data_IF_139147816767
#
_entry.id   IF_139147816767
#
_cell.length_a   1.000
_cell.length_b   1.000
_cell.length_c   1.000
_cell.angle_alpha   90.00
_cell.angle_beta   90.00
_cell.angle_gamma   90.00
#
_symmetry.space_group_name_H-M   'P 1'
#
loop_
_entity.id
_entity.type
_entity.pdbx_description
1 polymer ?
#
# COMPACT_ATOMS: atom_id res chain seq x y z
N UNK A 1 -2.93 28.47 -1.25
CA UNK A 1 -3.93 28.45 -0.33
C UNK A 1 -3.14 27.50 1.13
N UNK A 2 -2.55 28.32 1.91
CA UNK A 2 -2.04 27.64 3.23
C UNK A 2 -3.52 26.66 4.17
N UNK A 3 -3.35 25.50 3.74
CA UNK A 3 -4.22 24.44 4.26
C UNK A 3 -4.70 25.28 6.15
N UNK A 4 -5.90 25.58 6.60
CA UNK A 4 -5.55 25.63 8.27
C UNK A 4 -4.91 24.92 9.26
N UNK A 5 -4.07 24.81 9.78
CA UNK A 5 -3.43 24.08 10.68
C UNK A 5 -4.76 24.56 11.97
N UNK A 6 -5.59 23.24 12.03
CA UNK A 6 -6.22 22.62 13.03
C UNK A 6 -5.40 23.47 14.36
N UNK A 7 -4.71 24.31 14.93
CA UNK A 7 -4.07 24.75 16.52
C UNK A 7 -4.95 23.87 17.25
N UNK A 8 -4.44 22.88 17.32
CA UNK A 8 -4.79 21.69 18.33
C UNK A 8 -4.96 22.30 19.92
N UNK A 9 -5.37 22.51 20.84
CA UNK A 9 -5.47 23.34 22.16
C UNK A 9 -4.56 22.57 23.10
N UNK A 10 -4.20 21.48 22.99
CA UNK A 10 -3.25 20.53 23.78
C UNK A 10 -1.86 19.95 22.84
N UNK A 11 -0.79 19.46 23.92
CA UNK A 11 -0.27 18.51 22.90
C UNK A 11 -0.91 17.25 23.09
N UNK A 12 -1.96 16.43 23.91
CA UNK A 12 -2.60 15.08 23.73
C UNK A 12 -3.03 15.72 22.23
N UNK A 13 -4.08 16.56 22.45
CA UNK A 13 -4.91 16.98 21.15
C UNK A 13 -3.65 16.83 20.17
N UNK A 14 -2.85 17.29 19.59
CA UNK A 14 -1.85 17.19 18.71
C UNK A 14 -1.60 15.75 18.35
N UNK A 15 -0.73 15.06 19.31
CA UNK A 15 -0.67 13.69 19.02
C UNK A 15 -1.69 12.77 18.76
N UNK A 16 -2.83 13.33 19.48
CA UNK A 16 -4.43 11.88 19.16
C UNK A 16 -4.27 12.09 17.71
N UNK A 17 -4.19 13.44 17.16
CA UNK A 17 -4.88 13.96 15.50
C UNK A 17 -3.84 13.21 14.48
N UNK A 18 -1.98 13.72 15.38
CA UNK A 18 -1.14 12.38 14.41
C UNK A 18 -1.35 11.17 14.23
N UNK A 19 -1.87 10.51 15.08
CA UNK A 19 -1.67 9.56 15.51
C UNK A 19 -3.07 8.61 14.97
N UNK A 20 -4.17 9.08 14.27
CA UNK A 20 -5.05 8.82 14.27
C UNK A 20 -4.91 9.01 12.28
N UNK A 21 -4.52 10.57 12.12
CA UNK A 21 -3.65 10.68 10.69
C UNK A 21 -2.99 9.65 10.01
N UNK A 22 -2.25 9.39 10.64
CA UNK A 22 -0.67 8.16 10.20
C UNK A 22 -1.43 7.62 10.49
N UNK A 23 -2.37 6.26 11.38
CA UNK A 23 -3.48 5.45 11.21
C UNK A 23 -4.12 5.05 9.58
N UNK A 24 -4.70 6.26 9.80
CA UNK A 24 -5.89 6.30 8.30
C UNK A 24 -5.06 6.18 6.99
N UNK A 25 -3.60 6.47 7.18
CA UNK A 25 -2.55 6.82 5.95
C UNK A 25 -1.98 5.35 5.81
N UNK A 26 -1.87 4.55 7.08
CA UNK A 26 -0.96 2.88 7.03
C UNK A 26 -2.10 1.88 6.48
N UNK A 27 -3.72 2.45 6.87
CA UNK A 27 -4.15 1.49 6.69
C UNK A 27 -4.86 1.57 5.04
N UNK A 28 -4.84 2.37 4.81
CA UNK A 28 -5.01 2.91 2.79
C UNK A 28 -3.52 1.98 2.07
N UNK A 29 -2.65 2.44 2.52
CA UNK A 29 -1.23 1.55 1.89
C UNK A 29 -1.54 0.52 2.33
N UNK A 30 -2.04 -0.18 3.21
CA UNK A 30 -2.20 -1.93 3.64
C UNK A 30 -3.18 -1.98 2.28
N UNK A 31 -4.22 -1.63 2.30
CA UNK A 31 -5.54 -2.05 1.98
C UNK A 31 -5.15 -2.11 0.26
N UNK A 32 -4.69 -1.01 0.12
CA UNK A 32 -3.70 -0.92 -0.96
C UNK A 32 -2.91 -2.06 -1.98
N UNK A 33 -1.95 -2.47 -0.94
CA UNK A 33 -1.06 -3.27 -1.25
C UNK A 33 -1.49 -4.87 -1.33
N UNK A 34 -2.43 -5.13 -0.41
CA UNK A 34 -3.01 -6.39 -0.32
C UNK A 34 -4.55 -6.90 -1.66
N UNK A 35 -4.97 -5.83 -1.81
CA UNK A 35 -5.70 -5.58 -2.93
C UNK A 35 -4.90 -6.07 -3.98
N UNK A 36 -3.61 -5.38 -4.35
CA UNK A 36 -3.03 -5.42 -5.46
C UNK A 36 -2.38 -6.55 -5.23
N UNK A 37 -1.82 -7.14 -4.52
CA UNK A 37 -1.13 -8.41 -4.17
C UNK A 37 -2.17 -10.05 -4.28
N UNK A 38 -3.07 -9.52 -4.18
CA UNK A 38 -4.30 -10.88 -4.04
C UNK A 38 -4.68 -11.03 -5.51
N UNK A 39 -4.79 -9.66 -6.67
CA UNK A 39 -5.48 -9.87 -7.58
C UNK A 39 -4.29 -10.19 -7.91
N UNK A 40 -2.73 -9.97 -7.82
CA UNK A 40 -1.76 -10.13 -8.74
C UNK A 40 -1.61 -12.36 -8.99
N UNK A 41 -1.58 -12.41 -7.25
CA UNK A 41 -1.73 -13.57 -6.88
C UNK A 41 -2.35 -15.35 -7.79
N UNK A 42 -4.16 -14.01 -8.03
CA UNK A 42 -5.08 -14.96 -8.96
C UNK A 42 -4.98 -15.09 -10.25
N UNK A 43 -4.52 -13.97 -10.92
CA UNK A 43 -4.41 -13.84 -11.75
C UNK A 43 -3.31 -14.85 -12.80
N UNK A 44 -1.83 -14.89 -11.76
CA UNK A 44 -0.60 -15.52 -12.19
C UNK A 44 -1.70 -16.99 -12.22
N UNK A 45 -1.82 -17.30 -10.89
CA UNK A 45 -2.40 -18.75 -11.02
C UNK A 45 -3.23 -19.48 -11.97
N UNK A 46 -4.45 -18.23 -11.88
CA UNK A 46 -5.43 -18.32 -13.19
C UNK A 46 -5.00 -18.92 -14.35
N UNK A 47 -3.77 -17.72 -14.87
CA UNK A 47 -3.39 -17.62 -16.36
C UNK A 47 -2.27 -19.38 -15.92
N UNK A 48 -1.64 -19.35 -14.93
CA UNK A 48 -0.72 -20.81 -14.99
C UNK A 48 -1.85 -21.97 -15.25
N UNK A 49 -3.26 -22.14 -14.53
CA UNK A 49 -3.71 -23.36 -14.80
C UNK A 49 -4.48 -23.32 -16.08
N UNK A 50 -5.02 -22.30 -16.72
CA UNK A 50 -5.50 -22.20 -17.84
C UNK A 50 -4.67 -22.60 -18.86
N UNK A 51 -3.05 -22.23 -18.81
CA UNK A 51 -2.74 -22.49 -19.88
C UNK A 51 -1.94 -24.00 -19.74
N UNK A 52 -1.88 -24.85 -18.07
CA UNK A 52 -1.74 -26.30 -18.61
C UNK A 52 -3.04 -27.03 -18.57
N UNK A 53 -4.48 -26.49 -18.48
CA UNK A 53 -4.94 -27.04 -19.28
C UNK A 53 -5.71 -26.64 -20.49
N UNK A 54 -5.18 -26.22 -20.98
CA UNK A 54 -4.83 -25.57 -23.03
C UNK A 54 -4.17 -26.55 -23.54
N UNK A 55 -2.67 -27.23 -22.15
CA UNK A 55 -1.78 -27.96 -22.84
C UNK A 55 -2.49 -29.52 -23.05
N UNK A 56 -3.18 -29.46 -21.77
CA UNK A 56 -3.93 -30.93 -21.44
C UNK A 56 -4.50 -31.56 -22.31
N UNK A 57 -5.28 -30.32 -23.15
CA UNK A 57 -6.84 -30.26 -23.81
C UNK A 57 -5.75 -31.06 -25.12
N UNK A 58 -4.86 -31.15 -25.90
CA UNK A 58 -4.56 -31.43 -26.23
C UNK A 58 -3.62 -33.13 -26.83
N UNK A 59 -3.96 -33.66 -25.13
CA UNK A 59 -3.72 -34.97 -24.82
C UNK A 59 -4.50 -36.19 -24.05
N UNK A 60 -5.51 -35.22 -23.71
CA UNK A 60 -6.66 -35.72 -22.72
C UNK A 60 -7.90 -35.35 -23.32
N UNK A 61 -8.89 -36.09 -23.20
CA UNK A 61 -10.19 -35.76 -24.17
C UNK A 61 -11.02 -35.11 -23.00
N UNK A 62 -11.05 -35.44 -21.83
CA UNK A 62 -11.28 -34.95 -20.97
C UNK A 62 -11.52 -33.13 -20.67
N UNK A 63 -10.12 -33.12 -21.38
CA UNK A 63 -10.15 -31.66 -21.35
C UNK A 63 -10.02 -30.81 -22.70
N UNK A 64 -10.42 -31.61 -23.85
CA UNK A 64 -11.30 -30.89 -24.87
C UNK A 64 -11.90 -30.02 -25.27
N UNK A 65 -12.71 -29.32 -24.49
CA UNK A 65 -13.60 -28.20 -23.88
C UNK A 65 -12.70 -27.00 -23.46
N UNK A 66 -11.77 -27.00 -22.90
CA UNK A 66 -10.35 -26.25 -22.32
C UNK A 66 -9.94 -25.48 -23.88
N UNK A 67 -9.59 -26.48 -25.17
CA UNK A 67 -9.08 -26.02 -25.95
C UNK A 67 -9.86 -24.69 -27.15
N UNK A 68 -11.24 -24.82 -26.97
CA UNK A 68 -12.22 -23.82 -27.38
C UNK A 68 -12.22 -22.82 -26.48
N UNK A 69 -11.71 -22.71 -25.23
CA UNK A 69 -11.95 -21.38 -25.13
C UNK A 69 -11.16 -20.51 -25.48
N UNK A 70 -11.71 -19.14 -25.61
CA UNK A 70 -10.61 -17.63 -26.10
C UNK A 70 -10.17 -17.93 -27.92
N UNK A 71 -11.00 -19.37 -28.42
CA UNK A 71 -11.27 -19.43 -30.12
C UNK A 71 -11.94 -18.51 -30.82
N UNK A 72 -11.44 -17.50 -31.64
CA UNK A 72 -12.59 -16.71 -32.54
C UNK A 72 -12.13 -17.47 -34.11
N UNK A 73 -13.58 -17.25 -34.66
CA UNK A 73 -13.24 -18.22 -35.60
C UNK A 73 -13.19 -17.39 -36.57
N UNK A 74 -12.44 -16.85 -37.07
CA UNK A 74 -12.62 -15.88 -38.37
C UNK A 74 -12.52 -15.99 -39.92
N UNK A 75 -13.89 -15.50 -40.18
CA UNK A 75 -14.41 -16.09 -41.81
C UNK A 75 -14.00 -15.17 -42.66
N UNK A 76 -12.93 -13.65 -42.47
CA UNK A 76 -13.43 -13.39 -43.35
C UNK A 76 -12.59 -13.60 -44.47
N UNK A 77 -12.09 -14.62 -44.76
CA UNK A 77 -10.84 -14.99 -46.25
C UNK A 77 -11.74 -16.32 -46.50
N UNK A 78 -13.28 -16.36 -46.49
CA UNK A 78 -13.63 -17.44 -47.13
C UNK A 78 -13.61 -19.12 -46.54
N UNK A 79 -12.56 -19.15 -46.03
CA UNK A 79 -12.25 -20.22 -44.92
C UNK A 79 -12.06 -20.07 -43.66
N UNK A 80 -12.85 -20.87 -42.37
CA UNK A 80 -12.90 -20.19 -41.40
C UNK A 80 -11.87 -20.74 -40.97
N UNK A 81 -11.04 -19.68 -40.24
CA UNK A 81 -9.64 -19.76 -39.44
C UNK A 81 -9.94 -19.73 -38.08
N UNK A 82 -9.29 -20.76 -37.42
CA UNK A 82 -9.52 -20.37 -36.06
C UNK A 82 -8.32 -20.22 -35.36
N UNK A 83 -8.30 -18.95 -34.45
CA UNK A 83 -6.98 -18.52 -34.14
C UNK A 83 -7.62 -18.26 -32.64
N UNK A 84 -6.26 -19.00 -31.52
CA UNK A 84 -6.45 -18.80 -30.43
C UNK A 84 -6.05 -18.27 -29.92
N UNK A 85 -6.74 -16.95 -29.02
CA UNK A 85 -6.10 -15.85 -28.29
C UNK A 85 -5.73 -16.03 -27.08
N UNK A 86 -5.58 -17.14 -26.14
CA UNK A 86 -4.94 -17.53 -24.88
C UNK A 86 -3.13 -16.58 -25.17
N UNK A 87 -2.60 -16.49 -26.01
CA UNK A 87 -1.79 -15.70 -26.10
C UNK A 87 -1.71 -14.28 -25.58
N UNK A 88 -2.28 -13.86 -26.68
CA UNK A 88 -2.80 -12.21 -26.45
C UNK A 88 -3.21 -12.19 -24.93
N UNK A 89 -4.66 -12.97 -24.64
CA UNK A 89 -4.80 -12.60 -22.93
C UNK A 89 -3.75 -12.85 -21.89
N UNK A 90 -3.19 -13.85 -22.02
CA UNK A 90 -1.55 -13.81 -21.18
C UNK A 90 -0.47 -12.46 -21.01
N UNK A 91 -0.60 -12.17 -22.47
CA UNK A 91 0.21 -11.16 -22.48
C UNK A 91 -0.57 -10.19 -21.77
N UNK A 92 -1.84 -9.85 -22.11
CA UNK A 92 -2.92 -8.43 -21.37
C UNK A 92 -2.47 -8.36 -19.85
N UNK A 93 -2.59 -9.80 -19.26
CA UNK A 93 -2.79 -10.44 -17.59
C UNK A 93 -0.81 -9.61 -17.27
N UNK A 94 0.20 -10.07 -18.24
CA UNK A 94 1.35 -9.88 -17.70
C UNK A 94 1.78 -8.48 -17.76
N UNK A 95 1.14 -7.55 -18.86
CA UNK A 95 0.83 -6.08 -18.75
C UNK A 95 0.75 -5.60 -17.69
N UNK A 96 -0.60 -5.93 -17.31
CA UNK A 96 -1.34 -5.58 -16.29
C UNK A 96 -0.52 -5.92 -14.80
N UNK A 97 -0.16 -7.11 -14.53
CA UNK A 97 0.97 -7.60 -13.57
C UNK A 97 1.89 -6.57 -13.37
N UNK A 98 2.88 -6.52 -14.42
CA UNK A 98 3.92 -5.59 -14.37
C UNK A 98 3.27 -3.92 -14.06
N UNK A 99 2.76 -3.53 -14.80
CA UNK A 99 1.95 -2.05 -13.78
C UNK A 99 1.63 -2.06 -12.80
N UNK A 100 0.79 -3.17 -12.09
CA UNK A 100 0.71 -3.45 -10.75
C UNK A 100 1.92 -3.27 -9.89
N UNK A 101 2.95 -4.02 -10.40
CA UNK A 101 4.02 -4.18 -9.25
C UNK A 101 5.26 -3.32 -9.98
N UNK A 102 5.25 -2.49 -10.61
CA UNK A 102 5.53 -1.43 -10.94
C UNK A 102 5.08 -0.01 -10.05
N UNK A 103 4.00 0.12 -10.08
CA UNK A 103 3.45 0.90 -9.36
C UNK A 103 3.64 0.76 -7.94
N UNK A 104 3.57 -0.67 -7.26
CA UNK A 104 3.90 -0.67 -6.04
C UNK A 104 5.60 -0.37 -5.21
N UNK A 105 6.14 -0.93 -6.68
CA UNK A 105 7.37 -0.27 -6.31
C UNK A 105 7.83 1.23 -6.34
N UNK A 106 7.29 1.70 -7.72
CA UNK A 106 7.50 3.34 -7.83
C UNK A 106 6.88 3.82 -6.70
N UNK A 107 6.06 3.84 -5.87
CA UNK A 107 4.71 4.48 -4.99
C UNK A 107 5.70 3.94 -3.51
N UNK A 108 6.72 2.94 -3.14
CA UNK A 108 7.24 3.14 -2.53
C UNK A 108 6.22 2.57 -1.27
N UNK A 109 4.95 1.67 -1.67
CA UNK A 109 4.01 1.84 -0.93
C UNK A 109 4.76 0.91 0.31
N UNK A 110 5.55 -0.45 0.05
CA UNK A 110 5.57 -1.02 1.60
C UNK A 110 6.78 -0.21 2.33
N UNK A 111 7.39 0.29 1.59
CA UNK A 111 8.27 1.66 2.58
C UNK A 111 7.95 2.79 3.65
N UNK A 112 6.75 3.25 2.76
CA UNK A 112 5.62 4.45 3.26
C UNK A 112 4.63 3.87 4.45
N UNK A 113 4.28 2.16 4.18
CA UNK A 113 3.59 1.94 5.05
C UNK A 113 4.32 1.44 6.26
N UNK A 114 5.55 0.62 6.16
CA UNK A 114 6.54 0.35 7.04
C UNK A 114 6.78 1.78 8.24
N UNK A 115 7.18 3.20 7.40
CA UNK A 115 7.53 4.07 8.18
C UNK A 115 6.46 4.60 8.86
N UNK A 116 5.21 4.68 8.40
CA UNK A 116 3.72 4.76 9.29
C UNK A 116 3.53 4.21 10.14
N UNK A 117 3.95 2.73 10.12
CA UNK A 117 3.62 1.67 10.51
C UNK A 117 4.54 1.88 12.50
N UNK A 118 5.63 2.28 11.97
CA UNK A 118 6.56 2.74 13.07
C UNK A 118 6.29 4.10 13.38
N UNK A 119 5.84 4.79 12.86
CA UNK A 119 5.41 6.10 13.86
C UNK A 119 3.76 6.25 14.12
N UNK A 120 3.15 5.03 13.95
CA UNK A 120 2.45 4.75 14.58
C UNK A 120 2.13 3.87 16.18
N UNK A 121 3.44 3.02 16.20
CA UNK A 121 3.79 2.30 17.11
C UNK A 121 4.77 3.74 18.18
N UNK A 122 5.29 4.09 17.76
CA UNK A 122 5.91 4.88 18.75
C UNK A 122 5.08 6.08 19.15
N UNK A 123 4.34 6.46 18.43
CA UNK A 123 3.18 7.18 18.79
C UNK A 123 2.09 6.76 19.93
N UNK A 124 1.48 5.35 20.03
CA UNK A 124 1.21 4.24 20.41
C UNK A 124 1.88 4.30 22.02
N UNK A 125 2.98 4.17 21.75
CA UNK A 125 3.54 3.95 23.11
C UNK A 125 3.87 4.92 23.85
N UNK A 126 4.07 6.14 23.33
CA UNK A 126 4.33 7.18 23.71
C UNK A 126 3.04 8.26 24.59
N UNK A 127 1.56 7.60 24.18
CA UNK A 127 0.19 7.68 24.34
C UNK A 127 -0.05 6.98 25.97
N UNK A 128 0.76 5.86 25.54
CA UNK A 128 0.30 4.26 26.95
C UNK A 128 1.41 5.32 27.99
N UNK A 129 2.32 5.54 27.62
CA UNK A 129 3.05 6.17 28.88
C UNK A 129 2.76 7.25 29.15
N UNK A 130 2.21 8.06 28.40
CA UNK A 130 1.36 9.34 29.14
C UNK A 130 0.47 9.20 30.32
N UNK A 131 -0.59 8.14 29.29
CA UNK A 131 -1.78 7.70 30.30
C UNK A 131 -1.37 6.85 31.60
N UNK A 132 -0.75 6.36 31.33
CA UNK A 132 -0.24 5.49 32.58
C UNK A 132 0.65 6.41 33.68
N UNK A 133 1.16 7.38 33.32
CA UNK A 133 1.85 8.25 33.99
C UNK A 133 3.27 7.42 34.49
N UNK A 134 3.88 6.75 33.71
CA UNK A 134 4.83 6.01 33.78
C UNK A 134 6.25 6.40 32.82
N UNK A 135 7.61 6.28 33.67
CA UNK A 135 8.92 6.52 33.23
C UNK A 135 8.70 8.28 33.28
N UNK A 136 8.76 8.59 32.06
CA UNK A 136 9.18 10.39 31.68
C UNK A 136 7.95 11.34 32.45
N UNK A 137 6.97 10.89 31.82
CA UNK A 137 5.85 11.57 32.51
C UNK A 137 5.16 11.57 34.29
N UNK A 138 6.30 10.17 34.59
CA UNK A 138 6.23 9.95 36.13
C UNK A 138 6.45 11.66 36.96
N UNK A 139 5.68 12.20 38.27
CA UNK A 139 6.81 13.72 38.61
C UNK A 139 6.83 14.60 37.76
N UNK A 140 6.25 14.41 36.38
CA UNK A 140 7.10 15.50 35.62
C UNK A 140 5.67 16.92 35.79
N UNK A 141 6.09 18.15 35.98
CA UNK A 141 5.41 19.25 36.44
C UNK A 141 4.15 19.52 35.30
N UNK A 142 4.99 19.22 33.48
CA UNK A 142 4.55 19.60 32.98
C UNK A 142 4.26 18.59 31.26
N UNK A 143 3.83 17.34 31.78
CA UNK A 143 4.06 15.93 30.85
C UNK A 143 3.12 16.49 29.73
N UNK A 144 2.23 17.44 29.47
CA UNK A 144 1.81 17.31 27.80
C UNK A 144 2.82 18.25 27.39
N UNK A 145 3.85 19.46 27.88
CA UNK A 145 4.90 20.05 27.03
C UNK A 145 6.01 18.71 26.67
N UNK A 146 6.35 18.13 27.53
CA UNK A 146 7.34 16.30 26.89
C UNK A 146 6.73 15.90 26.16
N UNK A 147 5.52 15.50 26.39
CA UNK A 147 5.00 14.88 25.25
C UNK A 147 4.45 15.59 23.88
N UNK A 148 4.32 16.93 24.01
CA UNK A 148 4.53 17.60 22.75
C UNK A 148 6.17 17.80 21.93
N UNK A 149 7.05 18.19 22.93
CA UNK A 149 8.69 17.69 22.58
C UNK A 149 9.25 16.60 21.87
N UNK A 150 8.81 15.38 22.41
CA UNK A 150 9.51 14.43 22.34
C UNK A 150 8.64 13.74 20.85
N UNK A 151 6.90 13.77 21.16
CA UNK A 151 6.56 13.89 19.06
C UNK A 151 6.95 15.10 18.12
N UNK A 152 7.27 15.90 18.30
CA UNK A 152 7.49 16.73 17.35
C UNK A 152 9.67 16.71 17.59
N UNK A 153 10.36 16.00 18.25
CA UNK A 153 11.23 15.67 17.95
C UNK A 153 11.87 14.38 16.95
N UNK A 154 10.75 13.64 17.17
CA UNK A 154 10.77 11.82 16.84
C UNK A 154 10.56 12.40 15.23
N UNK A 155 9.05 13.42 15.12
CA UNK A 155 9.04 13.75 13.39
C UNK A 155 10.36 14.81 12.93
N UNK A 156 11.14 14.87 13.99
CA UNK A 156 12.24 15.95 12.60
C UNK A 156 11.84 17.20 12.77
N UNK A 157 10.37 17.67 13.43
CA UNK A 157 10.17 19.36 13.05
C UNK A 157 10.32 20.14 13.38
N UNK A 158 11.52 20.09 14.68
CA UNK A 158 12.45 20.91 15.29
C UNK A 158 13.59 21.09 14.54
N UNK A 159 14.05 19.85 14.04
CA UNK A 159 15.33 19.84 13.15
C UNK A 159 14.91 21.16 11.88
N UNK A 160 14.29 20.82 10.84
CA UNK A 160 13.27 21.36 10.06
C UNK A 160 13.52 22.68 10.61
N UNK A 161 13.03 23.55 11.82
CA UNK A 161 12.68 24.53 12.31
C UNK A 161 13.95 25.10 12.18
N UNK A 162 14.92 24.92 12.70
CA UNK A 162 16.14 25.28 13.50
C UNK A 162 16.94 25.11 11.97
N UNK A 163 17.07 24.45 10.70
CA UNK A 163 17.51 24.60 9.45
C UNK A 163 16.66 25.43 8.54
N UNK A 164 15.43 26.27 9.20
CA UNK A 164 14.58 27.23 8.18
C UNK A 164 15.11 28.35 9.04
N UNK A 165 15.52 28.70 10.56
CA UNK A 165 15.88 29.84 11.57
C UNK A 165 17.26 29.97 10.56
N UNK A 166 18.26 29.37 10.54
CA UNK A 166 19.66 29.57 10.19
C UNK A 166 19.75 29.72 8.40
N UNK A 167 18.64 30.05 7.85
CA UNK A 167 18.39 29.75 6.39
C UNK A 167 17.80 31.24 5.91
N UNK A 168 17.21 32.27 7.24
CA UNK A 168 16.45 33.17 7.13
C UNK A 168 17.90 34.15 7.87
N UNK A 169 18.73 34.14 8.84
CA UNK A 169 20.02 35.03 9.09
C UNK A 169 20.68 34.91 7.98
#
# INVERSE_FOLDING_TARGET
>A
MLKPVKLTSSGLEFTNYLYSKTSKKAKIYQAIFWTCSLFSIFFAFFAALMGVFKLASSRLDEFKPFASIFQITDTSSGKPVIVDQWPIFTLWINIILSIVNGLIALFLVKNKWIRNKELNNFLELELILFHSKSGKYKDNPNPELTLFEKVNDYFGNTTRLKNREVKND
#
